data_IF_566672445147
#
_entry.id   IF_566672445147
#
_cell.length_a   1.000
_cell.length_b   1.000
_cell.length_c   1.000
_cell.angle_alpha   90.00
_cell.angle_beta   90.00
_cell.angle_gamma   90.00
#
_symmetry.space_group_name_H-M   'P 1'
#
loop_
_entity.id
_entity.type
_entity.pdbx_description
1 polymer ?
#
# COMPACT_ATOMS: atom_id res chain seq x y z
N UNK A 1 15.89 0.69 21.87
CA UNK A 1 17.45 0.04 21.40
C UNK A 1 16.54 -0.97 20.28
N UNK A 2 15.69 -1.80 20.52
CA UNK A 2 15.02 -3.23 20.09
C UNK A 2 14.57 -2.94 18.69
N UNK A 3 13.50 -1.77 18.70
CA UNK A 3 12.14 -1.31 17.72
C UNK A 3 13.12 -1.11 16.21
N UNK A 4 13.73 -0.07 16.67
CA UNK A 4 14.78 0.43 15.40
C UNK A 4 15.76 -0.42 14.61
N UNK A 5 16.00 -1.29 15.64
CA UNK A 5 17.02 -2.93 14.61
C UNK A 5 15.69 -3.47 14.34
N UNK A 6 14.71 -3.58 14.61
CA UNK A 6 13.46 -4.46 14.02
C UNK A 6 12.83 -3.92 12.20
N UNK A 7 13.13 -2.50 12.48
CA UNK A 7 12.38 -1.61 11.79
C UNK A 7 13.40 -1.64 9.71
N UNK A 8 14.63 -1.74 10.92
CA UNK A 8 15.65 -1.59 9.83
C UNK A 8 15.60 -3.15 9.32
N UNK A 9 15.68 -4.60 9.88
CA UNK A 9 15.83 -5.69 9.44
C UNK A 9 14.53 -5.55 8.34
N UNK A 10 13.18 -4.81 8.80
CA UNK A 10 11.74 -5.56 7.69
C UNK A 10 12.52 -4.58 6.57
N UNK A 11 12.86 -3.51 6.62
CA UNK A 11 13.49 -2.64 5.72
C UNK A 11 14.93 -3.43 4.60
N UNK A 12 15.70 -4.35 5.28
CA UNK A 12 16.47 -5.15 4.52
C UNK A 12 15.89 -5.92 3.88
N UNK A 13 15.13 -7.03 3.94
CA UNK A 13 13.74 -7.51 3.59
C UNK A 13 13.18 -7.53 3.06
N UNK A 14 13.16 -5.91 2.87
CA UNK A 14 11.75 -5.81 1.62
C UNK A 14 10.58 -5.89 1.57
N UNK A 15 10.70 -5.79 3.15
CA UNK A 15 8.69 -5.58 3.71
C UNK A 15 8.76 -3.97 4.20
N UNK A 16 8.25 -3.24 2.80
CA UNK A 16 8.07 -2.05 3.11
C UNK A 16 6.90 -1.34 3.81
N UNK A 17 5.71 -2.26 3.58
CA UNK A 17 4.57 -2.29 3.66
C UNK A 17 3.91 -2.15 5.17
N UNK A 18 5.06 -3.67 5.50
CA UNK A 18 5.04 -4.12 6.92
C UNK A 18 6.20 -3.23 7.98
N UNK A 19 7.08 -2.65 7.15
CA UNK A 19 7.55 -1.75 8.39
C UNK A 19 6.92 -0.08 8.50
N UNK A 20 6.71 0.59 7.64
CA UNK A 20 5.63 1.20 7.62
C UNK A 20 4.32 1.51 8.51
N UNK A 21 3.37 -0.25 8.41
CA UNK A 21 2.17 -0.36 9.56
C UNK A 21 2.77 -0.81 10.90
N UNK A 22 3.85 -1.41 11.06
CA UNK A 22 4.25 -1.59 12.54
C UNK A 22 4.90 -0.48 12.65
N UNK A 23 5.40 1.01 12.23
CA UNK A 23 6.12 1.99 12.90
C UNK A 23 4.20 3.08 12.92
N UNK A 24 3.07 2.70 12.64
CA UNK A 24 1.83 3.17 12.90
C UNK A 24 1.22 2.53 14.05
N UNK A 25 1.49 1.29 14.06
CA UNK A 25 0.97 0.36 15.19
C UNK A 25 1.57 1.01 16.63
N UNK A 26 2.96 1.84 16.71
CA UNK A 26 3.67 2.09 17.53
C UNK A 26 3.40 3.12 17.80
N UNK A 27 2.38 3.75 17.20
CA UNK A 27 2.31 5.62 17.07
C UNK A 27 0.38 5.57 17.36
N UNK A 28 -0.23 3.81 17.60
CA UNK A 28 -1.31 4.19 18.12
C UNK A 28 -1.74 3.95 19.14
N UNK A 29 -2.30 4.60 20.23
CA UNK A 29 -2.21 3.99 21.34
C UNK A 29 -3.99 3.10 21.70
N UNK A 30 -4.81 2.80 20.77
CA UNK A 30 -5.64 1.64 20.55
C UNK A 30 -5.24 0.78 19.49
N UNK A 31 -4.20 0.61 19.22
CA UNK A 31 -3.19 -0.83 18.64
C UNK A 31 -3.51 -1.82 19.81
N UNK A 32 -2.87 -1.64 21.30
CA UNK A 32 -3.40 -2.28 22.48
C UNK A 32 -4.53 -3.28 22.85
N UNK A 33 -5.71 -2.65 22.38
CA UNK A 33 -6.81 -3.35 22.67
C UNK A 33 -6.95 -4.38 21.68
N UNK A 34 -6.52 -4.64 20.66
CA UNK A 34 -5.84 -6.35 20.02
C UNK A 34 -4.96 -6.76 20.07
N UNK A 35 -5.55 -8.43 20.22
CA UNK A 35 -4.45 -9.60 19.93
C UNK A 35 -3.34 -9.39 19.44
N UNK A 36 -1.84 -9.90 19.58
CA UNK A 36 -0.59 -9.92 18.69
C UNK A 36 -0.67 -10.45 17.37
N UNK A 37 -1.81 -11.82 17.35
CA UNK A 37 -1.80 -12.57 15.89
C UNK A 37 -3.17 -11.23 14.88
N UNK A 38 -3.89 -10.53 15.78
CA UNK A 38 -4.77 -9.92 14.81
C UNK A 38 -4.01 -8.48 14.29
N UNK A 39 -2.67 -7.93 15.31
CA UNK A 39 -1.80 -7.35 14.85
C UNK A 39 -0.96 -7.32 13.48
N UNK A 40 -0.25 -8.82 13.98
CA UNK A 40 0.21 -9.38 12.76
C UNK A 40 0.01 -9.68 11.73
N UNK A 41 -1.93 -10.16 11.45
CA UNK A 41 -2.47 -10.17 10.34
C UNK A 41 -2.22 -9.02 9.39
N UNK A 42 -2.85 -7.82 10.14
CA UNK A 42 -2.87 -6.74 9.73
C UNK A 42 -1.80 -6.33 8.95
N UNK A 43 -0.34 -6.34 9.90
CA UNK A 43 0.87 -6.16 9.32
C UNK A 43 1.08 -7.19 7.88
N UNK A 44 0.55 -8.22 7.85
CA UNK A 44 0.98 -8.86 6.57
C UNK A 44 -0.26 -8.33 5.60
N UNK A 45 -1.51 -7.86 6.12
CA UNK A 45 -2.37 -7.48 4.66
C UNK A 45 -1.85 -6.66 4.05
N UNK A 46 -1.04 -5.47 4.85
CA UNK A 46 -0.41 -4.16 4.64
C UNK A 46 0.75 -4.61 3.70
N UNK A 47 1.34 -5.85 3.64
CA UNK A 47 2.54 -5.84 2.93
C UNK A 47 2.26 -6.53 1.33
N UNK A 48 1.32 -7.31 1.50
CA UNK A 48 0.49 -7.89 0.39
C UNK A 48 0.11 -7.07 -0.60
N UNK A 49 -0.90 -5.90 0.14
CA UNK A 49 -1.48 -4.71 -0.80
C UNK A 49 -0.51 -3.56 -1.16
N UNK A 50 0.77 -3.71 -0.48
CA UNK A 50 1.79 -2.63 -0.77
C UNK A 50 2.51 -3.27 -1.70
N UNK A 51 3.04 -4.28 -1.99
CA UNK A 51 3.07 -4.94 -3.43
C UNK A 51 2.61 -5.29 -4.33
N UNK A 52 0.91 -5.60 -4.40
CA UNK A 52 0.32 -5.73 -4.95
C UNK A 52 0.04 -4.40 -5.64
N UNK A 53 -0.21 -3.14 -4.89
CA UNK A 53 0.57 -1.75 -5.39
C UNK A 53 1.41 -1.12 -6.14
N UNK A 54 2.55 -1.83 -5.77
CA UNK A 54 3.74 -1.65 -6.43
C UNK A 54 3.82 -2.16 -7.44
N UNK A 55 3.13 -3.41 -7.93
CA UNK A 55 3.16 -4.40 -9.07
C UNK A 55 1.74 -3.67 -10.30
N UNK A 56 0.90 -3.18 -9.49
CA UNK A 56 -0.20 -2.04 -10.56
C UNK A 56 0.89 -1.22 -11.57
N UNK A 57 1.40 -0.42 -10.35
CA UNK A 57 1.61 1.17 -10.63
C UNK A 57 3.02 0.53 -11.59
N UNK A 58 3.84 -0.58 -11.47
CA UNK A 58 4.76 -0.45 -12.77
C UNK A 58 4.54 -1.43 -13.67
N UNK A 59 3.28 -1.92 -14.29
CA UNK A 59 2.28 -2.42 -15.45
C UNK A 59 1.98 -1.70 -16.00
N UNK A 60 1.08 -0.66 -15.09
CA UNK A 60 0.60 0.77 -15.76
C UNK A 60 2.09 1.49 -16.17
N UNK A 61 2.73 1.84 -15.48
CA UNK A 61 3.53 2.63 -16.32
C UNK A 61 4.35 1.82 -17.93
N UNK A 62 4.51 0.06 -17.63
CA UNK A 62 5.52 -0.51 -18.73
C UNK A 62 4.11 -0.45 -19.95
N UNK A 63 2.82 -0.17 -19.63
CA UNK A 63 1.70 -0.37 -20.83
C UNK A 63 1.88 0.79 -21.54
N UNK A 64 2.42 1.97 -21.31
CA UNK A 64 2.59 2.91 -22.35
C UNK A 64 1.10 3.42 -22.50
N UNK A 65 0.03 3.86 -21.99
CA UNK A 65 -0.84 4.14 -22.15
C UNK A 65 -0.86 5.54 -23.11
N UNK A 66 -1.83 5.89 -23.50
CA UNK A 66 -1.81 7.31 -24.63
C UNK A 66 -2.26 8.01 -23.58
N UNK A 67 -3.41 7.79 -22.74
CA UNK A 67 -4.21 8.69 -21.80
C UNK A 67 -3.73 7.58 -20.38
N UNK A 68 -2.72 7.49 -20.11
CA UNK A 68 -2.30 7.14 -18.50
C UNK A 68 -3.77 7.46 -17.47
N UNK A 69 -4.08 8.64 -17.10
CA UNK A 69 -5.00 8.71 -16.03
C UNK A 69 -6.43 8.84 -16.64
N UNK A 70 -6.75 8.08 -17.44
CA UNK A 70 -8.25 8.11 -18.05
C UNK A 70 -8.92 7.35 -17.39
N UNK A 71 -10.14 7.93 -16.70
CA UNK A 71 -11.31 7.12 -15.73
C UNK A 71 -12.39 7.23 -16.50
N UNK A 72 -13.41 5.98 -15.77
CA UNK A 72 -14.41 5.78 -16.09
C UNK A 72 -15.80 7.47 -16.63
N UNK A 73 -14.91 8.22 -15.54
CA UNK A 73 -15.95 9.27 -15.16
C UNK A 73 -15.68 10.40 -15.95
N UNK A 74 -14.44 10.27 -16.64
CA UNK A 74 -13.88 11.15 -17.91
C UNK A 74 -14.66 10.82 -18.89
N UNK A 75 -15.50 9.95 -19.40
CA UNK A 75 -16.14 9.48 -20.81
C UNK A 75 -17.28 10.70 -20.87
N UNK A 76 -17.39 11.64 -22.25
CA UNK A 76 -18.42 12.66 -22.76
C UNK A 76 -19.21 11.58 -23.01
N UNK A 77 -20.53 11.83 -22.65
CA UNK A 77 -21.42 10.81 -23.30
C UNK A 77 -22.65 11.67 -23.95
N UNK A 78 -22.18 12.77 -24.34
CA UNK A 78 -22.99 14.20 -24.52
C UNK A 78 -22.96 13.67 -26.68
N UNK A 79 -24.00 13.18 -27.11
CA UNK A 79 -24.30 13.19 -28.27
C UNK A 79 -23.67 14.78 -29.03
N UNK A 80 -22.37 14.47 -29.92
CA UNK A 80 -22.07 15.50 -30.45
C UNK A 80 -22.88 16.82 -30.94
N UNK A 81 -23.68 17.41 -31.16
CA UNK A 81 -24.53 18.43 -31.82
C UNK A 81 -22.85 19.40 -32.84
N UNK A 82 -23.79 19.55 -33.97
CA UNK A 82 -22.34 19.98 -34.60
C UNK A 82 -22.33 21.54 -34.55
#
# INVERSE_FOLDING_TARGET
MMMNTTLEQLRSLKLAGMSTGLQEQLSQPGMTGMSFEERLALLVDREVHWRSDMRQARLLKAAHLKYPQACIEDIDTRAGRG
#
